data_IF_218220635999
#
_entry.id   IF_218220635999
#
_cell.length_a   1.000
_cell.length_b   1.000
_cell.length_c   1.000
_cell.angle_alpha   90.00
_cell.angle_beta   90.00
_cell.angle_gamma   90.00
#
_symmetry.space_group_name_H-M   'P 1'
#
loop_
_entity.id
_entity.type
_entity.pdbx_description
1 polymer ?
#
# COMPACT_ATOMS: atom_id res chain seq x y z
N UNK A 1 -14.74 -35.86 -2.88
CA UNK A 1 -14.35 -35.33 -1.65
C UNK A 1 -13.00 -34.94 -0.92
N UNK A 2 -13.05 -33.76 -0.82
CA UNK A 2 -12.11 -32.70 -1.55
C UNK A 2 -10.54 -32.56 -1.48
N UNK A 3 -9.81 -32.70 -2.57
CA UNK A 3 -8.25 -31.97 -2.52
C UNK A 3 -8.53 -30.33 -2.76
N UNK A 4 -8.48 -29.92 -2.09
CA UNK A 4 -8.29 -28.10 -1.98
C UNK A 4 -7.43 -28.10 -0.87
N UNK A 5 -6.17 -28.39 -1.09
CA UNK A 5 -4.85 -27.91 -0.47
C UNK A 5 -4.69 -26.58 -0.77
N UNK A 6 -5.13 -25.53 0.26
CA UNK A 6 -4.63 -24.42 0.26
C UNK A 6 -3.40 -24.05 0.22
N UNK A 7 -3.19 -23.57 -1.59
CA UNK A 7 -2.02 -23.48 -2.02
C UNK A 7 -1.22 -21.64 -2.40
N UNK A 8 -1.84 -21.06 -1.21
CA UNK A 8 -1.94 -19.57 -1.66
C UNK A 8 -0.71 -18.93 0.00
N UNK A 9 -0.14 -19.56 0.61
CA UNK A 9 0.68 -19.48 1.41
C UNK A 9 2.26 -18.84 1.04
N UNK A 10 2.59 -18.29 0.15
CA UNK A 10 3.56 -17.83 -0.60
C UNK A 10 4.28 -16.80 -1.01
N UNK A 11 2.75 -15.93 -1.01
CA UNK A 11 2.90 -14.37 -1.40
C UNK A 11 2.67 -13.46 -0.39
N UNK A 12 2.88 -13.48 0.56
CA UNK A 12 2.34 -12.58 2.27
C UNK A 12 3.77 -11.52 2.66
N UNK A 13 5.20 -11.70 1.53
CA UNK A 13 5.64 -10.99 2.26
C UNK A 13 5.72 -9.91 0.68
N UNK A 14 5.22 -8.53 1.38
CA UNK A 14 5.80 -7.56 0.41
C UNK A 14 7.26 -7.54 -0.07
N UNK A 15 7.82 -7.08 -1.48
CA UNK A 15 9.24 -6.94 -1.67
C UNK A 15 9.71 -5.21 -0.63
N UNK A 16 10.92 -5.34 -0.17
CA UNK A 16 11.71 -4.73 0.42
C UNK A 16 11.25 -3.15 -0.03
N UNK A 17 11.10 -2.88 -1.31
CA UNK A 17 10.73 -1.55 -1.84
C UNK A 17 9.23 -1.73 -2.60
N UNK A 18 8.43 -1.58 -1.87
CA UNK A 18 6.69 -2.13 -3.27
C UNK A 18 6.56 -1.02 -3.53
N UNK A 19 6.40 -1.22 -4.63
CA UNK A 19 5.50 -0.14 -5.65
C UNK A 19 3.52 0.51 -4.90
N UNK A 20 3.17 1.48 -5.19
CA UNK A 20 1.99 2.17 -5.06
C UNK A 20 0.97 0.93 -5.23
N UNK A 21 1.09 0.45 -6.69
CA UNK A 21 -0.15 -0.63 -7.08
C UNK A 21 0.04 -1.62 -6.31
N UNK A 22 1.65 -2.38 -5.92
CA UNK A 22 1.47 -3.42 -5.29
C UNK A 22 1.27 -3.42 -3.58
N UNK A 23 0.98 -2.16 -3.16
CA UNK A 23 0.71 -1.90 -1.48
C UNK A 23 -0.68 -1.57 -1.47
N UNK A 24 -1.57 -1.39 -3.12
CA UNK A 24 -2.80 -1.44 -3.10
C UNK A 24 -3.84 -2.63 -3.33
N UNK A 25 -2.84 -3.63 -4.19
CA UNK A 25 -3.16 -4.98 -4.02
C UNK A 25 -3.12 -5.38 -3.26
N UNK A 26 -1.89 -5.61 -2.07
CA UNK A 26 -1.88 -6.40 -0.58
C UNK A 26 -3.04 -5.88 0.16
N UNK A 27 -3.52 -4.40 0.02
CA UNK A 27 -4.47 -4.32 0.94
C UNK A 27 -5.76 -4.41 0.07
N UNK A 28 -6.36 -4.77 -0.92
CA UNK A 28 -7.43 -5.32 -1.59
C UNK A 28 -7.48 -6.85 -1.21
N UNK A 29 -6.57 -7.42 -1.76
CA UNK A 29 -6.29 -9.22 -0.67
C UNK A 29 -6.24 -8.80 1.14
N UNK A 30 -6.13 -7.90 1.60
CA UNK A 30 -5.94 -8.72 2.94
C UNK A 30 -7.56 -7.98 3.58
N UNK A 31 -8.55 -7.19 2.56
CA UNK A 31 -9.70 -6.46 2.93
C UNK A 31 -10.49 -7.87 2.40
N UNK A 32 -10.56 -8.23 1.27
CA UNK A 32 -11.14 -9.43 0.71
C UNK A 32 -11.01 -10.72 1.42
N UNK A 33 -9.83 -11.26 2.73
CA UNK A 33 -9.84 -12.05 3.43
C UNK A 33 -10.51 -11.79 4.57
N UNK A 34 -10.55 -10.57 5.35
CA UNK A 34 -10.99 -10.08 6.24
C UNK A 34 -12.70 -10.20 5.73
N UNK A 35 -13.36 -9.64 4.78
CA UNK A 35 -14.83 -9.85 4.33
C UNK A 35 -15.09 -11.35 4.04
N UNK A 36 -14.25 -12.20 3.34
CA UNK A 36 -15.06 -13.51 3.63
C UNK A 36 -15.33 -14.06 4.36
N UNK A 37 -14.58 -13.89 5.88
CA UNK A 37 -15.04 -14.42 6.99
C UNK A 37 -14.42 -15.99 7.69
N UNK A 38 -13.24 -16.31 7.00
CA UNK A 38 -12.72 -17.45 6.84
C UNK A 38 -11.87 -17.53 7.80
N UNK A 39 -11.29 -16.19 8.39
CA UNK A 39 -10.28 -16.18 9.14
C UNK A 39 -10.97 -16.14 10.47
N UNK A 40 -9.80 -16.88 11.78
CA UNK A 40 -10.01 -17.07 13.33
C UNK A 40 -10.01 -15.55 13.70
N UNK A 41 -10.23 -15.41 14.71
CA UNK A 41 -10.33 -14.05 15.35
C UNK A 41 -8.51 -13.60 15.44
N UNK A 42 -7.92 -14.34 16.00
CA UNK A 42 -6.15 -14.59 15.89
C UNK A 42 -6.33 -13.75 14.67
N UNK A 43 -6.37 -14.49 13.22
CA UNK A 43 -5.45 -14.19 11.87
C UNK A 43 -6.21 -13.06 11.36
N UNK A 44 -7.94 -12.71 11.58
CA UNK A 44 -8.63 -11.30 11.69
C UNK A 44 -7.81 -9.78 12.19
N UNK A 45 -6.98 -10.10 13.29
CA UNK A 45 -6.27 -8.66 14.21
C UNK A 45 -4.93 -9.01 13.38
N UNK A 46 -4.83 -9.63 12.86
CA UNK A 46 -3.23 -9.84 12.45
C UNK A 46 -2.88 -9.23 11.03
N UNK A 47 -4.09 -9.55 10.12
CA UNK A 47 -4.57 -9.08 8.60
C UNK A 47 -5.11 -7.80 8.88
N UNK A 48 -5.89 -7.20 9.85
CA UNK A 48 -5.94 -5.97 10.01
C UNK A 48 -4.64 -5.15 10.57
N UNK A 49 -4.00 -5.69 10.94
CA UNK A 49 -2.58 -5.20 11.58
C UNK A 49 -1.44 -5.22 10.74
N UNK A 50 -1.53 -5.77 9.34
CA UNK A 50 -1.13 -5.84 7.94
C UNK A 50 -2.00 -4.65 7.17
N UNK A 51 -2.96 -4.49 7.09
CA UNK A 51 -3.71 -3.55 5.93
C UNK A 51 -3.37 -2.36 6.13
N UNK A 52 -3.41 -2.39 8.30
CA UNK A 52 -3.07 -0.96 8.56
C UNK A 52 -1.57 -0.40 8.30
N UNK A 53 -0.53 -1.76 8.41
CA UNK A 53 0.80 -0.86 7.72
C UNK A 53 1.16 -0.24 6.21
N UNK A 54 0.27 -1.45 5.39
CA UNK A 54 0.03 -1.12 4.42
C UNK A 54 -0.29 0.10 3.37
N UNK A 55 -1.82 0.87 4.36
CA UNK A 55 -1.83 2.26 4.52
C UNK A 55 -0.48 2.96 4.49
N UNK A 56 -0.41 2.67 5.94
CA UNK A 56 1.06 3.63 6.47
C UNK A 56 1.93 3.99 4.96
N UNK A 57 2.45 2.97 4.62
CA UNK A 57 3.48 2.68 3.84
C UNK A 57 2.80 3.98 2.42
N UNK A 58 1.38 3.42 2.12
CA UNK A 58 0.63 4.29 0.69
C UNK A 58 0.68 5.83 0.85
N UNK A 59 0.49 6.38 2.24
CA UNK A 59 0.36 7.65 2.76
C UNK A 59 1.70 7.80 2.64
N UNK A 60 2.68 7.46 3.11
CA UNK A 60 4.00 8.00 2.64
C UNK A 60 4.59 8.43 1.76
N UNK A 61 4.39 7.36 0.41
CA UNK A 61 4.48 7.39 -0.80
C UNK A 61 3.59 8.76 -1.34
N UNK A 62 3.04 8.82 -1.02
CA UNK A 62 1.77 10.09 -1.40
C UNK A 62 2.17 11.21 -0.97
N UNK A 63 2.68 11.51 0.27
CA UNK A 63 3.02 12.68 0.74
C UNK A 63 4.30 12.89 -0.11
N UNK A 64 5.21 12.15 -0.27
CA UNK A 64 6.70 12.34 -0.56
C UNK A 64 6.34 12.52 -2.13
N UNK A 65 5.79 12.22 -3.06
CA UNK A 65 5.12 12.51 -4.00
C UNK A 65 4.70 13.99 -4.26
N UNK A 66 3.74 14.42 -3.34
CA UNK A 66 2.94 15.52 -3.33
C UNK A 66 4.01 16.58 -2.34
N UNK A 67 5.13 16.81 -1.95
CA UNK A 67 5.99 17.36 -1.66
C UNK A 67 7.02 17.49 -2.55
N UNK A 68 6.83 16.18 -3.58
CA UNK A 68 8.14 16.70 -4.58
C UNK A 68 7.41 17.70 -6.08
N UNK A 69 5.94 17.79 -5.87
CA UNK A 69 5.07 18.13 -6.72
C UNK A 69 5.31 19.65 -6.61
N UNK A 70 5.40 19.52 -5.21
CA UNK A 70 5.13 21.20 -4.95
C UNK A 70 6.63 21.95 -5.07
N UNK A 71 7.46 21.25 -4.61
CA UNK A 71 9.03 21.96 -4.70
C UNK A 71 9.33 21.97 -6.69
N UNK A 72 8.80 21.56 -7.15
CA UNK A 72 8.72 21.48 -8.43
C UNK A 72 8.03 22.63 -8.71
N UNK A 73 6.81 22.89 -8.73
CA UNK A 73 5.84 23.81 -8.54
C UNK A 73 6.46 25.17 -8.44
N UNK A 74 6.90 25.24 -7.05
CA UNK A 74 7.83 26.50 -6.58
C UNK A 74 9.10 26.86 -7.08
N UNK A 75 10.00 25.82 -7.64
CA UNK A 75 11.13 26.28 -8.64
C UNK A 75 10.45 26.57 -10.07
N UNK A 76 9.45 26.16 -10.39
CA UNK A 76 8.99 27.08 -12.09
C UNK A 76 8.72 28.01 -12.28
N UNK A 77 7.84 28.58 -10.76
CA UNK A 77 7.42 30.01 -10.29
C UNK A 77 8.79 30.92 -10.01
N UNK A 78 9.70 30.43 -9.54
CA UNK A 78 10.73 31.41 -8.85
C UNK A 78 11.81 31.58 -10.29
N UNK A 79 11.48 30.72 -11.05
CA UNK A 79 12.95 30.91 -12.61
C UNK A 79 11.76 31.80 -13.49
N UNK A 80 10.61 32.24 -13.58
CA UNK A 80 9.67 33.28 -14.30
C UNK A 80 10.17 34.52 -13.66
N UNK A 81 10.68 34.75 -12.46
CA UNK A 81 10.56 36.07 -11.78
C UNK A 81 12.43 36.73 -12.23
N UNK A 82 12.96 35.95 -12.22
CA UNK A 82 14.52 36.86 -12.61
C UNK A 82 14.99 37.12 -13.91
N UNK A 83 13.48 36.83 -14.68
CA UNK A 83 14.24 37.84 -16.06
C UNK A 83 13.43 38.49 -16.73
N UNK A 84 13.25 39.76 -15.87
CA UNK A 84 12.40 41.07 -16.02
C UNK A 84 12.96 42.33 -15.42
#
# INVERSE_FOLDING_TARGET
MPDNTNQNDSARSLPENPSYEELVQALEASVARLEAGELSLEEAVVEYEFGMKVIEQCNAMLDRAELRITDLAEKASATQNDAE
#
